data_IF_629618855956
#
_entry.id   IF_629618855956
#
_cell.length_a   1.000
_cell.length_b   1.000
_cell.length_c   1.000
_cell.angle_alpha   90.00
_cell.angle_beta   90.00
_cell.angle_gamma   90.00
#
_symmetry.space_group_name_H-M   'P 1'
#
loop_
_entity.id
_entity.type
_entity.pdbx_description
1 polymer ?
#
# COMPACT_ATOMS: atom_id res chain seq x y z
N UNK A 1 -19.79 -2.99 -23.92
CA UNK A 1 -18.61 -3.97 -24.35
C UNK A 1 -17.16 -3.70 -24.07
N UNK A 2 -16.63 -3.90 -23.15
CA UNK A 2 -15.21 -3.00 -22.77
C UNK A 2 -14.12 -4.57 -23.37
N UNK A 3 -13.03 -4.09 -23.37
CA UNK A 3 -12.08 -5.49 -23.65
C UNK A 3 -11.25 -5.72 -22.06
N UNK A 4 -11.34 -6.99 -22.29
CA UNK A 4 -10.86 -7.66 -20.63
C UNK A 4 -9.29 -7.25 -21.16
N UNK A 5 -8.47 -7.65 -20.08
CA UNK A 5 -6.72 -7.54 -20.30
C UNK A 5 -6.59 -8.04 -18.84
N UNK A 6 -5.35 -9.12 -18.93
CA UNK A 6 -5.25 -10.04 -17.92
C UNK A 6 -4.35 -9.09 -16.74
N UNK A 7 -3.68 -7.48 -17.39
CA UNK A 7 -2.76 -6.53 -16.60
C UNK A 7 -3.95 -5.79 -16.21
N UNK A 8 -3.72 -5.86 -14.76
CA UNK A 8 -5.21 -4.91 -13.85
C UNK A 8 -4.93 -3.58 -14.27
N UNK A 9 -3.78 -2.71 -14.11
CA UNK A 9 -4.23 -1.58 -14.38
C UNK A 9 -4.46 -1.16 -15.91
N UNK A 10 -4.65 -1.48 -17.20
CA UNK A 10 -4.91 -1.54 -18.53
C UNK A 10 -6.64 -2.13 -18.27
N UNK A 11 -7.11 -3.25 -17.09
CA UNK A 11 -8.28 -3.62 -17.18
C UNK A 11 -9.07 -2.70 -16.36
N UNK A 12 -8.50 -1.40 -15.55
CA UNK A 12 -9.16 -1.00 -14.97
C UNK A 12 -9.28 0.64 -15.69
N UNK A 13 -8.36 0.94 -16.32
CA UNK A 13 -8.36 1.68 -17.40
C UNK A 13 -9.69 1.55 -18.73
N UNK A 14 -9.79 0.36 -18.91
CA UNK A 14 -10.64 -0.23 -19.66
C UNK A 14 -12.49 0.18 -19.45
N UNK A 15 -12.28 -0.36 -17.68
CA UNK A 15 -13.68 -0.68 -17.72
C UNK A 15 -14.05 0.48 -16.82
N UNK A 16 -13.30 2.09 -17.23
CA UNK A 16 -13.65 3.09 -16.77
C UNK A 16 -14.66 3.96 -17.64
N UNK A 17 -14.01 3.26 -19.58
CA UNK A 17 -14.56 3.71 -20.48
C UNK A 17 -15.86 4.33 -20.18
N UNK A 18 -16.57 5.82 -21.02
CA UNK A 18 -15.46 6.43 -22.15
C UNK A 18 -14.60 7.11 -21.15
N UNK A 19 -14.22 7.44 -19.81
CA UNK A 19 -13.45 8.79 -19.52
C UNK A 19 -12.05 7.97 -19.54
N UNK A 20 -10.86 9.04 -19.71
CA UNK A 20 -9.51 8.92 -19.75
C UNK A 20 -9.03 8.73 -18.63
N UNK A 21 -8.15 7.98 -18.66
CA UNK A 21 -7.75 8.10 -17.43
C UNK A 21 -6.40 8.66 -18.00
N UNK A 22 -5.57 9.92 -16.77
CA UNK A 22 -4.09 9.96 -17.02
C UNK A 22 -3.84 8.91 -15.97
N UNK A 23 -3.65 8.81 -15.27
CA UNK A 23 -2.79 7.44 -14.01
C UNK A 23 -3.33 7.06 -13.00
N UNK A 24 -3.11 5.42 -13.09
CA UNK A 24 -3.62 4.70 -11.68
C UNK A 24 -2.22 4.04 -11.18
N UNK A 25 -3.23 3.88 -9.99
CA UNK A 25 -2.09 3.87 -8.47
C UNK A 25 -2.74 2.84 -7.30
N UNK A 26 -2.14 1.34 -7.61
CA UNK A 26 -2.40 0.22 -7.42
C UNK A 26 -1.74 0.14 -5.77
N UNK A 27 -3.15 -0.43 -5.23
CA UNK A 27 -2.87 -0.55 -3.72
C UNK A 27 -3.10 -2.08 -3.62
N UNK A 28 -2.38 -3.01 -3.55
CA UNK A 28 -2.18 -4.27 -3.76
C UNK A 28 -3.00 -5.03 -2.22
N UNK A 29 -2.63 -4.68 -1.12
CA UNK A 29 -2.26 -4.58 0.29
C UNK A 29 -3.86 -4.36 0.87
N UNK A 30 -4.54 -3.20 0.20
CA UNK A 30 -5.92 -3.20 0.62
C UNK A 30 -6.78 -3.61 -0.26
N UNK A 31 -6.73 -3.62 -1.38
CA UNK A 31 -7.49 -4.00 -2.40
C UNK A 31 -7.90 -2.51 -3.14
N UNK A 32 -7.39 -1.44 -3.04
CA UNK A 32 -7.65 -0.23 -3.59
C UNK A 32 -6.77 0.12 -4.88
N UNK A 33 -7.68 0.92 -5.69
CA UNK A 33 -6.81 1.58 -7.14
C UNK A 33 -7.32 3.10 -6.80
N UNK A 34 -6.32 3.89 -7.20
CA UNK A 34 -6.40 5.05 -7.38
C UNK A 34 -6.57 5.90 -9.00
N UNK A 35 -7.48 6.07 -9.41
CA UNK A 35 -7.29 6.89 -10.92
C UNK A 35 -7.36 8.06 -10.53
N UNK A 36 -6.55 8.67 -11.82
CA UNK A 36 -6.54 10.08 -11.71
C UNK A 36 -6.87 10.56 -12.94
N UNK A 37 -7.72 11.39 -13.21
CA UNK A 37 -8.47 11.72 -14.89
C UNK A 37 -8.69 13.27 -14.71
N UNK A 38 -8.66 13.61 -15.65
CA UNK A 38 -8.56 15.54 -16.14
C UNK A 38 -10.12 16.11 -15.07
N UNK A 39 -9.92 17.42 -14.68
CA UNK A 39 -11.28 17.90 -13.93
C UNK A 39 -12.55 17.69 -15.31
N UNK A 40 -12.02 18.26 -15.74
CA UNK A 40 -13.60 18.00 -16.98
C UNK A 40 -14.04 16.51 -17.27
N UNK A 41 -13.49 15.65 -16.62
CA UNK A 41 -13.71 14.22 -17.24
C UNK A 41 -14.31 13.58 -15.84
N UNK A 42 -13.85 14.32 -14.58
CA UNK A 42 -14.73 13.22 -13.09
C UNK A 42 -15.88 13.14 -12.92
N UNK A 43 -16.67 14.01 -13.82
CA UNK A 43 -18.10 13.26 -13.57
C UNK A 43 -18.53 12.54 -14.77
N UNK A 44 -17.71 12.08 -15.45
CA UNK A 44 -17.74 11.11 -16.68
C UNK A 44 -17.52 9.83 -15.82
N UNK A 45 -16.02 9.81 -14.84
CA UNK A 45 -15.56 8.98 -14.64
C UNK A 45 -16.37 8.34 -13.63
N UNK A 46 -17.15 9.54 -12.77
CA UNK A 46 -17.90 8.98 -12.04
C UNK A 46 -19.24 8.18 -12.20
N UNK A 47 -20.13 8.60 -13.17
CA UNK A 47 -21.08 8.59 -13.75
C UNK A 47 -22.29 9.16 -13.32
N UNK A 48 -23.31 8.94 -13.10
CA UNK A 48 -24.68 9.59 -12.57
C UNK A 48 -25.06 8.68 -11.17
N UNK A 49 -24.59 9.33 -9.74
CA UNK A 49 -24.96 8.97 -8.60
C UNK A 49 -24.03 7.88 -8.25
N UNK A 50 -22.74 7.89 -9.18
CA UNK A 50 -21.50 6.94 -9.11
C UNK A 50 -21.76 5.46 -9.99
N UNK A 51 -22.57 5.68 -10.56
CA UNK A 51 -22.82 4.48 -11.69
C UNK A 51 -21.63 3.65 -12.18
N UNK A 52 -20.48 4.73 -12.59
CA UNK A 52 -19.96 3.99 -13.65
C UNK A 52 -18.66 3.59 -12.44
N UNK A 53 -17.96 4.20 -11.76
CA UNK A 53 -16.90 3.73 -10.89
C UNK A 53 -17.73 2.39 -10.00
N UNK A 54 -19.12 2.53 -9.70
CA UNK A 54 -19.49 1.35 -9.26
C UNK A 54 -19.13 0.21 -10.07
N UNK A 55 -19.91 0.16 -11.17
CA UNK A 55 -19.50 -0.78 -12.36
C UNK A 55 -18.11 -1.60 -12.07
N UNK A 56 -17.55 -0.58 -12.20
CA UNK A 56 -15.69 -0.48 -12.24
C UNK A 56 -15.50 -1.52 -11.29
N UNK A 57 -15.69 -0.70 -10.48
CA UNK A 57 -15.36 -1.83 -9.01
C UNK A 57 -16.29 -3.03 -8.90
N UNK A 58 -17.19 -3.60 -9.08
CA UNK A 58 -17.53 -4.57 -9.39
C UNK A 58 -17.19 -5.52 -10.10
N UNK A 59 -16.44 -5.04 -11.19
CA UNK A 59 -16.08 -5.93 -12.59
C UNK A 59 -14.89 -6.07 -12.41
N UNK A 60 -13.88 -4.70 -11.91
CA UNK A 60 -12.50 -5.48 -11.51
C UNK A 60 -12.12 -6.16 -10.40
N UNK A 61 -13.13 -6.21 -8.91
CA UNK A 61 -12.86 -6.77 -7.68
C UNK A 61 -11.96 -5.69 -6.97
N UNK A 62 -11.75 -4.60 -7.31
CA UNK A 62 -10.81 -3.11 -6.89
C UNK A 62 -12.11 -2.59 -6.39
N UNK A 63 -11.41 -1.38 -4.95
CA UNK A 63 -12.15 -0.75 -4.85
C UNK A 63 -11.55 0.51 -5.44
N UNK A 64 -12.31 1.00 -6.46
CA UNK A 64 -12.03 2.30 -7.28
C UNK A 64 -11.84 3.84 -6.13
N UNK A 65 -10.96 4.06 -6.11
CA UNK A 65 -10.94 6.08 -5.85
C UNK A 65 -10.82 6.63 -6.90
N UNK A 66 -11.38 7.68 -7.23
CA UNK A 66 -11.44 8.93 -8.67
C UNK A 66 -11.05 9.97 -8.18
N UNK A 67 -9.98 10.68 -8.58
CA UNK A 67 -9.17 12.12 -8.30
C UNK A 67 -9.39 12.87 -9.09
N UNK A 68 -9.11 13.96 -9.37
CA UNK A 68 -8.43 14.80 -10.49
C UNK A 68 -7.01 15.17 -10.36
N UNK A 69 -6.37 15.25 -11.60
CA UNK A 69 -4.39 15.99 -11.63
C UNK A 69 -4.37 16.96 -11.12
N UNK A 70 -5.55 17.97 -10.56
CA UNK A 70 -5.09 18.78 -9.63
C UNK A 70 -5.17 18.54 -8.18
N UNK A 71 -6.12 17.49 -7.72
CA UNK A 71 -6.36 16.85 -6.16
C UNK A 71 -5.10 16.20 -5.99
N UNK A 72 -4.64 15.38 -7.12
CA UNK A 72 -3.44 14.64 -7.17
C UNK A 72 -2.22 15.40 -6.68
N UNK A 73 -1.95 16.57 -7.82
CA UNK A 73 -0.67 16.97 -7.68
C UNK A 73 -0.71 18.08 -5.94
N UNK A 74 -2.22 19.12 -6.03
CA UNK A 74 -2.19 19.72 -4.25
C UNK A 74 -2.03 18.34 -3.40
N UNK A 75 -2.23 16.99 -3.48
CA UNK A 75 -1.87 15.99 -1.98
C UNK A 75 -0.06 15.97 -2.40
N UNK A 76 0.27 15.58 -3.75
CA UNK A 76 1.70 15.05 -3.83
C UNK A 76 2.37 16.40 -2.96
N UNK A 77 1.77 17.90 -3.31
CA UNK A 77 3.02 19.12 -2.86
C UNK A 77 2.45 19.08 -1.50
N UNK A 78 1.36 18.83 -0.80
CA UNK A 78 0.89 18.98 0.42
C UNK A 78 1.73 17.62 1.30
N UNK A 79 2.13 16.38 0.74
CA UNK A 79 3.05 14.88 1.23
C UNK A 79 4.31 15.38 0.74
N UNK A 80 4.50 16.11 -0.02
CA UNK A 80 6.61 16.83 -0.15
C UNK A 80 6.15 17.89 1.10
N UNK A 81 6.03 18.87 1.30
CA UNK A 81 5.91 19.63 2.33
C UNK A 81 5.79 18.82 3.60
N UNK A 82 5.02 18.29 3.97
CA UNK A 82 4.84 17.00 5.30
C UNK A 82 6.29 16.51 5.64
N UNK A 83 6.48 15.81 4.56
CA UNK A 83 7.55 14.80 4.81
C UNK A 83 9.02 15.90 5.10
N UNK A 84 8.72 16.77 4.47
CA UNK A 84 10.27 17.58 4.21
C UNK A 84 10.36 18.62 5.53
N UNK A 85 9.02 19.02 6.44
CA UNK A 85 8.68 19.15 7.95
C UNK A 85 9.41 18.07 8.64
N UNK A 86 8.96 17.07 8.14
CA UNK A 86 9.00 15.65 9.56
C UNK A 86 11.26 15.85 9.45
N UNK A 87 11.36 15.87 8.06
CA UNK A 87 12.80 15.48 8.39
C UNK A 87 13.25 16.94 9.18
N UNK A 88 13.20 17.95 8.57
CA UNK A 88 13.70 19.05 9.43
C UNK A 88 13.64 18.87 10.80
N UNK A 89 12.47 18.80 11.54
CA UNK A 89 12.27 18.55 12.74
C UNK A 89 12.87 17.11 13.32
N UNK A 90 12.93 15.82 12.75
CA UNK A 90 13.36 14.66 13.36
C UNK A 90 14.69 14.95 13.38
N UNK A 91 15.76 15.42 11.97
CA UNK A 91 16.98 15.32 12.17
C UNK A 91 17.76 16.73 12.40
N UNK A 92 17.22 17.92 12.62
CA UNK A 92 17.16 19.10 13.06
C UNK A 92 19.07 19.78 11.80
N UNK A 93 18.05 19.56 10.26
CA UNK A 93 18.30 19.79 9.35
C UNK A 93 17.56 21.17 8.59
N UNK A 94 18.45 21.88 7.62
CA UNK A 94 18.02 22.63 6.66
C UNK A 94 16.76 22.46 5.94
N UNK A 95 16.04 23.44 5.61
CA UNK A 95 15.07 23.00 4.76
C UNK A 95 15.65 22.42 3.14
N UNK A 96 16.86 22.71 2.89
CA UNK A 96 17.65 22.35 1.59
C UNK A 96 17.66 20.86 1.66
N UNK A 97 18.53 20.73 2.79
CA UNK A 97 18.99 19.01 3.01
C UNK A 97 17.53 18.22 2.92
N UNK A 98 16.44 18.74 3.59
CA UNK A 98 15.12 17.69 3.84
C UNK A 98 14.66 17.44 2.54
N UNK A 99 14.49 18.57 1.68
CA UNK A 99 13.89 18.41 0.26
C UNK A 99 14.77 17.19 -0.36
N UNK A 100 16.22 17.32 -0.68
CA UNK A 100 16.41 16.79 -1.31
C UNK A 100 16.64 15.05 -0.94
N UNK A 101 16.34 14.69 0.51
CA UNK A 101 16.28 13.54 0.79
C UNK A 101 14.71 13.26 0.78
N UNK A 102 13.92 14.43 0.69
CA UNK A 102 12.29 13.35 0.02
C UNK A 102 12.41 13.55 -1.51
N UNK A 103 13.35 14.12 -2.22
CA UNK A 103 13.45 13.78 -3.79
C UNK A 103 14.23 12.88 -4.36
N UNK A 104 14.88 11.92 -3.53
CA UNK A 104 15.74 10.90 -3.83
C UNK A 104 14.78 10.04 -2.83
N UNK A 105 13.61 10.11 -2.14
CA UNK A 105 12.28 8.90 -2.13
C UNK A 105 12.55 8.35 -0.52
N UNK A 106 13.06 8.84 0.05
CA UNK A 106 12.73 9.03 1.92
C UNK A 106 11.79 9.26 1.99
N UNK A 107 10.83 8.65 2.37
CA UNK A 107 9.66 8.22 2.93
C UNK A 107 9.30 8.65 4.40
N UNK A 108 10.53 7.27 5.34
CA UNK A 108 10.41 7.97 6.69
C UNK A 108 11.56 8.23 7.09
N UNK A 109 11.50 8.64 8.46
CA UNK A 109 13.01 8.62 8.99
C UNK A 109 13.65 7.11 9.48
N UNK A 110 13.04 6.62 9.80
CA UNK A 110 13.56 4.94 9.71
C UNK A 110 13.68 4.25 8.37
N UNK A 111 13.65 4.24 6.97
CA UNK A 111 14.26 4.47 5.75
C UNK A 111 15.51 5.27 6.16
N UNK A 112 15.61 6.27 6.63
CA UNK A 112 16.90 7.02 6.40
C UNK A 112 18.00 6.03 7.44
N UNK A 113 17.34 5.60 8.45
CA UNK A 113 18.09 5.11 10.07
C UNK A 113 18.95 3.94 9.32
N UNK A 114 18.04 3.08 8.59
CA UNK A 114 18.66 1.81 8.47
C UNK A 114 18.94 1.41 6.88
N UNK A 115 19.03 2.36 6.05
CA UNK A 115 19.24 2.10 4.63
C UNK A 115 20.95 2.17 4.29
N UNK A 116 21.63 1.78 3.54
CA UNK A 116 23.12 1.63 3.62
C UNK A 116 23.44 3.13 3.29
N UNK A 117 24.51 3.45 3.47
CA UNK A 117 25.12 4.78 4.10
C UNK A 117 25.45 5.33 2.48
N UNK A 118 26.02 4.30 1.35
CA UNK A 118 26.07 5.13 -0.02
C UNK A 118 25.11 5.52 -0.92
N UNK A 119 23.92 5.19 -0.48
CA UNK A 119 22.55 5.69 -1.41
C UNK A 119 21.95 7.08 -0.33
N UNK A 120 22.63 7.26 0.59
CA UNK A 120 22.55 8.77 1.02
C UNK A 120 24.18 9.86 0.48
N UNK A 121 25.26 9.29 0.53
CA UNK A 121 25.88 10.20 0.61
C UNK A 121 26.12 10.06 -1.51
N UNK A 122 25.61 9.40 -2.26
CA UNK A 122 24.99 9.90 -3.82
C UNK A 122 24.40 10.74 -4.03
N UNK A 123 23.66 11.22 -3.10
CA UNK A 123 23.03 11.96 -3.01
C UNK A 123 23.56 13.52 -3.61
N UNK A 124 23.41 14.49 -4.74
CA UNK A 124 23.98 15.83 -4.87
C UNK A 124 24.15 16.85 -3.77
N UNK A 125 25.60 16.73 -3.37
CA UNK A 125 25.90 17.38 -2.49
C UNK A 125 26.23 17.09 -1.41
N UNK A 126 26.02 16.04 -1.11
CA UNK A 126 26.36 14.83 0.36
C UNK A 126 27.77 14.05 0.30
N UNK A 127 28.34 14.01 1.33
CA UNK A 127 29.26 12.88 1.63
C UNK A 127 29.09 12.09 2.81
N UNK A 128 30.12 10.75 2.88
CA UNK A 128 30.03 10.09 3.70
C UNK A 128 29.96 10.29 5.37
N UNK A 129 30.51 11.68 5.58
CA UNK A 129 30.83 11.92 7.12
C UNK A 129 29.27 12.44 6.68
N UNK A 130 28.62 12.78 5.97
CA UNK A 130 27.38 13.97 6.47
C UNK A 130 25.98 13.04 5.92
N UNK A 131 26.62 12.06 5.36
CA UNK A 131 25.62 10.50 5.39
C UNK A 131 25.52 9.65 7.11
N UNK A 132 27.21 9.46 7.50
CA UNK A 132 26.76 8.92 8.75
C UNK A 132 26.00 9.89 9.68
N UNK A 133 26.49 10.93 9.86
CA UNK A 133 26.01 12.39 10.60
C UNK A 133 24.33 12.07 10.90
N UNK A 134 23.47 12.23 9.52
CA UNK A 134 22.01 11.90 9.35
C UNK A 134 21.70 10.78 9.71
N UNK A 135 22.32 9.66 9.38
CA UNK A 135 22.18 8.69 9.95
C UNK A 135 21.80 8.44 11.55
N UNK A 136 23.11 8.80 12.47
CA UNK A 136 23.20 9.01 13.25
C UNK A 136 21.62 10.03 14.35
N UNK A 137 21.56 11.33 13.92
CA UNK A 137 20.59 11.74 14.27
C UNK A 137 18.85 11.30 14.07
N UNK A 138 19.07 10.45 12.66
CA UNK A 138 17.81 9.49 12.76
C UNK A 138 17.29 9.35 13.63
N UNK A 139 18.75 7.90 13.86
CA UNK A 139 18.46 6.90 15.02
C UNK A 139 18.48 7.42 16.60
N UNK A 140 19.26 8.19 16.92
CA UNK A 140 18.77 9.25 18.26
C UNK A 140 17.36 10.04 18.22
N UNK A 141 16.50 9.68 16.92
CA UNK A 141 15.46 10.25 16.96
C UNK A 141 14.43 9.86 17.17
N UNK A 142 14.84 8.41 16.93
CA UNK A 142 13.70 6.77 16.80
C UNK A 142 13.69 6.35 18.58
N UNK A 143 15.09 6.69 18.96
CA UNK A 143 15.64 5.69 19.90
C UNK A 143 14.52 6.74 20.99
N UNK A 144 14.79 8.24 20.98
CA UNK A 144 13.88 9.24 21.65
C UNK A 144 12.67 9.20 21.83
N UNK A 145 12.06 8.72 20.45
CA UNK A 145 10.85 8.68 20.10
C UNK A 145 10.24 7.28 21.11
N UNK A 146 11.13 6.13 20.87
CA UNK A 146 10.70 4.73 21.78
C UNK A 146 10.55 4.92 23.23
N UNK A 147 11.49 5.64 23.45
CA UNK A 147 11.76 6.02 25.46
C UNK A 147 10.41 6.73 25.67
N UNK A 148 10.32 7.66 24.62
CA UNK A 148 8.34 8.55 25.03
C UNK A 148 7.75 7.63 24.87
N UNK A 149 7.33 6.66 24.12
CA UNK A 149 6.32 5.66 23.71
C UNK A 149 6.41 5.00 25.19
N UNK A 150 7.41 4.39 25.46
CA UNK A 150 7.72 3.15 26.87
C UNK A 150 7.21 3.98 27.92
N UNK A 151 7.74 4.99 27.82
CA UNK A 151 7.30 6.09 29.39
C UNK A 151 5.90 6.49 29.66
N UNK A 152 5.40 6.52 28.11
CA UNK A 152 3.71 6.83 27.72
C UNK A 152 2.86 5.66 28.70
N UNK A 153 3.36 4.42 27.99
CA UNK A 153 2.83 2.77 28.11
C UNK A 153 3.06 2.80 29.66
N UNK A 154 4.27 2.73 30.29
CA UNK A 154 4.27 2.83 31.77
C UNK A 154 3.47 3.89 32.40
N UNK A 155 3.49 5.16 31.82
CA UNK A 155 2.18 5.63 32.85
C UNK A 155 0.65 5.57 33.02
N UNK A 156 0.35 4.67 31.42
CA UNK A 156 -0.83 3.90 31.11
C UNK A 156 -1.10 2.93 32.17
N UNK A 157 0.30 2.08 32.71
CA UNK A 157 0.12 0.97 33.67
C UNK A 157 0.49 -0.27 32.56
N UNK A 158 0.57 -0.04 31.49
CA UNK A 158 0.69 -1.42 30.59
C UNK A 158 1.59 -2.22 30.99
N UNK A 159 1.49 -3.55 30.77
CA UNK A 159 2.80 -4.63 31.53
C UNK A 159 3.66 -4.65 30.89
N UNK A 160 5.20 -5.24 30.92
CA UNK A 160 5.75 -5.29 30.13
C UNK A 160 5.92 -6.74 28.82
N UNK A 161 5.32 -7.99 29.72
CA UNK A 161 4.54 -8.97 28.98
C UNK A 161 3.61 -8.68 27.75
N UNK A 162 2.83 -7.62 27.40
CA UNK A 162 2.39 -6.95 26.37
C UNK A 162 3.23 -6.73 25.30
N UNK A 163 4.56 -5.98 25.37
CA UNK A 163 4.78 -6.03 24.03
C UNK A 163 6.02 -7.29 23.90
N UNK A 164 5.92 -8.30 24.26
CA UNK A 164 6.34 -9.66 24.20
C UNK A 164 5.31 -10.40 23.07
N UNK A 165 4.18 -9.85 23.11
CA UNK A 165 3.12 -10.39 21.95
C UNK A 165 3.61 -10.18 20.43
N UNK A 166 3.64 -10.92 19.51
CA UNK A 166 4.36 -10.39 18.37
C UNK A 166 2.98 -10.13 17.72
N UNK A 167 3.25 -8.69 17.30
CA UNK A 167 2.56 -7.76 16.30
C UNK A 167 2.16 -6.73 17.36
N UNK A 168 2.80 -6.38 18.60
CA UNK A 168 2.31 -5.18 19.61
C UNK A 168 3.40 -4.46 19.25
N UNK A 169 3.56 -3.43 19.00
CA UNK A 169 4.63 -2.30 18.66
C UNK A 169 4.48 -1.49 19.80
N UNK A 170 5.70 -0.73 20.29
CA UNK A 170 5.09 0.50 21.11
C UNK A 170 3.95 1.53 21.11
N UNK A 171 3.83 2.12 19.51
CA UNK A 171 2.76 2.85 19.57
C UNK A 171 1.47 1.67 20.25
N UNK A 172 1.29 0.32 19.65
CA UNK A 172 0.36 0.00 19.60
C UNK A 172 0.04 -0.12 21.21
N UNK A 173 0.76 -0.56 21.87
CA UNK A 173 0.82 -0.86 23.01
C UNK A 173 0.40 0.32 24.27
N UNK A 174 0.84 1.50 23.99
CA UNK A 174 0.05 2.82 24.24
C UNK A 174 -1.36 2.80 23.80
N UNK A 175 -1.41 2.75 22.55
CA UNK A 175 -3.03 2.67 22.14
C UNK A 175 -3.51 1.50 23.07
N UNK A 176 -3.40 0.41 23.36
CA UNK A 176 -3.72 -0.45 24.17
C UNK A 176 -4.29 0.07 25.73
N UNK A 177 -3.03 0.44 26.46
CA UNK A 177 -3.43 1.11 27.48
C UNK A 177 -4.19 2.65 27.65
N UNK A 178 -4.28 3.45 26.49
CA UNK A 178 -5.57 4.41 26.61
C UNK A 178 -6.53 3.69 26.36
N UNK A 179 -7.07 2.51 26.05
CA UNK A 179 -8.20 1.59 25.93
C UNK A 179 -8.20 0.97 26.82
N UNK A 180 -7.63 0.83 28.14
CA UNK A 180 -7.64 0.29 29.34
C UNK A 180 -7.07 -0.81 29.19
N UNK A 181 -6.61 -1.43 28.53
CA UNK A 181 -5.80 -3.23 28.00
C UNK A 181 -4.31 -2.86 28.70
N UNK A 182 -4.04 -3.90 29.95
CA UNK A 182 -2.61 -3.61 30.81
C UNK A 182 -2.11 -4.94 30.84
N UNK A 183 -2.82 -5.55 31.01
CA UNK A 183 -2.00 -7.33 30.78
C UNK A 183 -1.97 -8.15 29.31
N UNK A 184 -1.46 -9.03 29.64
CA UNK A 184 -1.10 -9.90 28.54
C UNK A 184 -2.93 -11.21 28.52
N UNK A 185 -3.36 -10.95 29.35
CA UNK A 185 -4.86 -11.21 29.75
C UNK A 185 -5.57 -10.60 29.01
N UNK A 186 -5.48 -9.20 29.88
CA UNK A 186 -6.92 -8.09 29.20
C UNK A 186 -6.82 -7.98 27.44
N UNK A 187 -5.55 -8.36 27.04
CA UNK A 187 -5.57 -8.54 25.04
C UNK A 187 -5.86 -10.14 24.55
N UNK A 188 -5.52 -10.36 25.27
CA UNK A 188 -6.05 -11.87 25.25
C UNK A 188 -7.87 -11.92 25.17
N UNK A 189 -8.41 -11.43 26.29
CA UNK A 189 -9.92 -11.17 26.62
C UNK A 189 -10.89 -10.88 25.20
N UNK A 190 -9.77 -9.57 23.91
CA UNK A 190 -10.74 -8.99 23.28
C UNK A 190 -10.80 -9.86 22.50
N UNK A 191 -12.10 -9.22 21.92
CA UNK A 191 -13.11 -9.41 20.66
C UNK A 191 -12.33 -8.75 19.48
N UNK A 192 -12.49 -9.06 18.61
CA UNK A 192 -11.95 -8.01 17.18
C UNK A 192 -12.45 -7.46 16.57
N UNK A 193 -13.78 -6.30 17.09
CA UNK A 193 -14.59 -5.64 17.45
C UNK A 193 -13.84 -4.42 18.69
N UNK A 194 -13.92 -5.32 19.46
CA UNK A 194 -13.21 -4.38 20.48
C UNK A 194 -11.76 -3.37 19.90
N UNK A 195 -11.21 -4.49 19.03
CA UNK A 195 -10.34 -3.43 18.41
C UNK A 195 -10.24 -2.79 17.43
N UNK A 196 -10.78 -3.18 16.14
CA UNK A 196 -11.18 -2.87 15.24
C UNK A 196 -12.16 -1.45 15.15
N UNK A 197 -13.00 -1.58 15.87
CA UNK A 197 -14.21 -1.26 16.04
C UNK A 197 -15.26 -2.17 16.17
N UNK A 198 -16.77 -1.39 16.15
CA UNK A 198 -18.08 -2.11 15.76
C UNK A 198 -19.05 -1.46 16.00
N UNK A 199 -20.34 -1.65 15.67
CA UNK A 199 -21.74 -1.17 16.41
C UNK A 199 -22.57 -1.86 17.15
N UNK A 200 -22.75 -1.54 18.31
CA UNK A 200 -23.81 -1.78 19.02
C UNK A 200 -24.56 -1.25 18.78
N UNK A 201 -26.67 -1.79 19.39
CA UNK A 201 -27.43 -1.90 19.46
C UNK A 201 -28.26 -1.03 20.66
N UNK A 202 -27.93 0.29 20.86
CA UNK A 202 -28.60 1.39 22.06
C UNK A 202 -30.35 1.51 21.30
N UNK A 203 -31.05 0.81 22.62
CA UNK A 203 -32.62 1.34 22.15
C UNK A 203 -33.14 1.30 20.63
N UNK A 204 -32.94 0.34 20.11
CA UNK A 204 -32.82 -0.19 18.63
C UNK A 204 -32.13 0.68 17.65
N UNK A 205 -31.37 1.52 17.72
CA UNK A 205 -30.64 2.39 16.37
C UNK A 205 -29.29 1.67 16.72
N UNK A 206 -28.75 1.48 15.69
CA UNK A 206 -26.95 1.49 15.51
C UNK A 206 -26.05 2.26 15.55
N UNK A 207 -25.39 2.33 16.97
CA UNK A 207 -24.23 2.79 17.43
C UNK A 207 -23.12 2.92 17.33
N UNK A 208 -21.79 3.36 16.17
CA UNK A 208 -20.58 3.17 16.10
C UNK A 208 -19.74 3.18 17.54
N UNK A 209 -18.97 1.82 18.23
CA UNK A 209 -18.47 1.79 18.74
C UNK A 209 -16.71 1.94 18.93
N UNK A 210 -16.22 3.03 18.95
CA UNK A 210 -14.50 3.02 18.38
C UNK A 210 -13.64 1.88 18.92
N UNK A 211 -13.10 1.26 18.26
CA UNK A 211 -11.92 0.15 18.77
C UNK A 211 -11.09 0.91 19.14
N UNK A 212 -9.77 -0.41 20.13
CA UNK A 212 -9.12 0.14 20.71
C UNK A 212 -7.36 0.98 20.10
N UNK A 213 -7.55 -0.24 19.00
CA UNK A 213 -6.67 0.09 17.45
C UNK A 213 -7.19 0.21 16.67
N UNK A 214 -8.38 1.51 16.38
CA UNK A 214 -9.24 1.91 14.89
C UNK A 214 -7.90 2.58 14.30
N UNK A 215 -7.46 3.77 14.78
CA UNK A 215 -6.87 4.57 14.44
C UNK A 215 -5.87 3.40 13.42
N UNK A 216 -5.14 2.53 13.44
CA UNK A 216 -4.27 1.71 12.76
C UNK A 216 -4.58 1.09 11.99
N UNK A 217 -5.99 0.92 11.53
CA UNK A 217 -6.84 0.51 10.70
C UNK A 217 -6.33 -0.91 10.02
N UNK A 218 -6.20 -1.72 11.25
CA UNK A 218 -5.72 -3.20 10.71
C UNK A 218 -7.07 -4.18 10.14
N UNK A 219 -6.13 -5.03 9.09
CA UNK A 219 -7.23 -6.04 8.58
C UNK A 219 -7.79 -6.80 9.73
N UNK A 220 -8.87 -7.56 9.14
CA UNK A 220 -9.41 -8.69 10.21
C UNK A 220 -8.56 -9.88 10.57
N UNK A 221 -7.64 -10.45 9.78
CA UNK A 221 -6.84 -11.39 10.02
C UNK A 221 -5.80 -10.71 10.76
N UNK A 222 -5.24 -9.52 10.61
CA UNK A 222 -4.08 -9.25 11.60
C UNK A 222 -4.70 -8.61 13.07
N UNK A 223 -5.64 -8.43 13.25
CA UNK A 223 -6.89 -7.96 14.90
C UNK A 223 -6.66 -9.33 15.32
N UNK A 224 -7.29 -10.67 14.14
CA UNK A 224 -7.15 -11.88 14.81
C UNK A 224 -6.26 -12.56 15.18
N UNK A 225 -5.73 -12.45 14.27
CA UNK A 225 -3.86 -12.85 14.73
C UNK A 225 -3.23 -12.09 16.20
N UNK A 226 -3.44 -11.28 16.24
CA UNK A 226 -2.70 -10.46 17.66
C UNK A 226 -3.85 -11.00 18.37
N UNK A 227 -4.98 -10.75 18.91
CA UNK A 227 -5.75 -12.27 19.65
C UNK A 227 -5.05 -13.39 20.23
N UNK A 228 -4.85 -13.67 19.18
CA UNK A 228 -4.20 -15.25 18.97
C UNK A 228 -3.23 -15.52 19.61
N UNK A 229 -2.10 -14.36 19.09
CA UNK A 229 -1.14 -14.51 19.66
C UNK A 229 -0.79 -14.25 21.25
N UNK A 230 -1.82 -12.85 21.69
CA UNK A 230 -2.36 -12.74 22.86
C UNK A 230 -2.45 -14.45 23.92
N UNK A 231 -3.20 -14.52 23.28
CA UNK A 231 -4.13 -15.88 23.79
C UNK A 231 -2.53 -16.84 23.94
N UNK A 232 -1.89 -17.36 22.73
CA UNK A 232 -0.95 -18.10 23.38
C UNK A 232 0.19 -17.58 23.92
N UNK A 233 0.57 -16.61 24.22
CA UNK A 233 1.37 -15.84 25.25
C UNK A 233 0.77 -15.86 26.48
N UNK A 234 -0.20 -15.47 26.61
CA UNK A 234 -1.54 -15.86 28.42
C UNK A 234 -2.09 -17.48 28.25
N UNK A 235 -1.30 -18.08 27.68
CA UNK A 235 -1.33 -19.89 27.68
C UNK A 235 -2.31 -20.61 27.50
N UNK A 236 -3.67 -19.41 27.10
CA UNK A 236 -4.68 -20.50 26.82
C UNK A 236 -5.39 -21.01 25.91
N UNK A 237 -4.32 -20.90 24.45
CA UNK A 237 -4.09 -21.68 23.46
C UNK A 237 -2.87 -22.33 23.28
N UNK A 238 -2.39 -23.60 22.24
CA UNK A 238 -0.89 -23.47 21.98
C UNK A 238 -0.52 -22.73 20.65
N UNK A 239 0.84 -22.71 21.03
CA UNK A 239 1.03 -22.15 19.06
C UNK A 239 0.71 -22.77 17.81
N UNK A 240 0.69 -24.21 18.33
CA UNK A 240 0.04 -25.06 17.39
C UNK A 240 -1.07 -24.58 16.62
N UNK A 241 -2.03 -24.10 17.28
CA UNK A 241 -3.18 -23.25 17.06
C UNK A 241 -3.15 -22.59 16.34
N UNK A 242 -2.36 -21.51 15.89
CA UNK A 242 -2.07 -20.45 15.27
C UNK A 242 -2.36 -20.89 13.66
N UNK A 243 -3.01 -20.06 12.79
CA UNK A 243 -3.53 -20.11 11.23
C UNK A 243 -1.27 -20.00 10.75
N UNK A 244 -1.50 -21.61 10.00
CA UNK A 244 -0.34 -21.93 9.26
C UNK A 244 -0.62 -20.90 7.65
N UNK A 245 0.53 -20.54 7.60
CA UNK A 245 0.34 -20.00 6.42
C UNK A 245 0.17 -21.28 5.32
N UNK A 246 -0.78 -20.52 4.22
CA UNK A 246 -0.84 -21.90 3.42
C UNK A 246 0.40 -22.48 2.88
N UNK A 247 1.01 -23.87 2.60
CA UNK A 247 2.01 -24.13 1.40
C UNK A 247 1.33 -23.42 0.06
N UNK A 248 2.50 -22.54 -0.40
CA UNK A 248 2.40 -22.00 -1.58
C UNK A 248 2.29 -23.18 -2.27
N UNK A 249 1.43 -23.56 -3.23
CA UNK A 249 2.11 -24.37 -4.42
C UNK A 249 1.70 -24.09 -5.29
N UNK A 250 3.47 -23.26 -5.95
CA UNK A 250 3.37 -23.08 -7.15
C UNK A 250 3.24 -24.18 -7.93
N UNK A 251 2.31 -23.72 -8.58
CA UNK A 251 2.06 -24.34 -10.16
C UNK A 251 2.65 -24.16 -11.23
N UNK A 252 3.72 -25.08 -11.03
CA UNK A 252 4.34 -25.64 -12.33
C UNK A 252 3.82 -25.60 -13.26
N UNK A 253 3.25 -24.92 -14.01
CA UNK A 253 3.14 -25.04 -15.43
C UNK A 253 3.71 -25.86 -16.13
N UNK A 254 3.02 -27.08 -16.01
CA UNK A 254 3.13 -28.34 -17.18
C UNK A 254 3.75 -27.91 -18.96
N UNK A 255 4.61 -27.37 -19.40
CA UNK A 255 5.04 -26.85 -20.62
C UNK A 255 4.55 -28.22 -21.51
N UNK A 256 4.00 -29.12 -21.78
CA UNK A 256 3.76 -29.70 -22.45
C UNK A 256 4.38 -29.36 -23.97
N UNK A 257 5.45 -30.26 -23.85
CA UNK A 257 6.56 -30.12 -24.70
C UNK A 257 5.69 -30.64 -26.35
N UNK A 258 4.88 -29.82 -26.64
CA UNK A 258 5.01 -30.10 -28.49
C UNK A 258 5.54 -29.54 -29.47
N UNK A 259 6.30 -30.77 -29.46
CA UNK A 259 7.18 -31.02 -30.84
C UNK A 259 6.57 -29.25 -31.82
N UNK A 260 7.45 -28.24 -31.98
CA UNK A 260 7.42 -27.26 -33.45
C UNK A 260 8.18 -28.03 -34.44
N UNK A 261 6.79 -28.53 -35.14
CA UNK A 261 7.42 -28.82 -36.71
C UNK A 261 7.85 -27.32 -37.74
N UNK A 262 8.82 -26.68 -37.86
CA UNK A 262 9.18 -25.56 -38.60
C UNK A 262 8.75 -25.43 -40.04
N UNK A 263 8.59 -26.76 -40.52
CA UNK A 263 8.40 -27.23 -42.17
C UNK A 263 6.91 -26.87 -42.53
N UNK A 264 5.81 -26.29 -41.61
CA UNK A 264 4.15 -26.07 -41.59
C UNK A 264 4.00 -24.64 -42.21
N UNK A 265 4.95 -24.01 -42.09
CA UNK A 265 4.94 -22.66 -42.63
C UNK A 265 4.93 -22.03 -44.01
N UNK A 266 5.25 -23.15 -44.81
CA UNK A 266 5.99 -22.95 -46.06
C UNK A 266 5.58 -23.37 -47.33
N UNK A 267 4.67 -24.57 -47.23
CA UNK A 267 3.76 -25.15 -48.47
C UNK A 267 2.23 -24.79 -48.86
N UNK A 268 2.07 -23.83 -49.63
CA UNK A 268 0.52 -23.66 -49.89
C UNK A 268 0.24 -22.47 -50.35
N UNK A 269 0.99 -22.43 -51.69
CA UNK A 269 0.50 -21.24 -52.90
C UNK A 269 -0.39 -22.21 -53.62
N UNK A 270 -1.48 -20.88 -53.59
CA UNK A 270 -2.87 -21.35 -55.12
C UNK A 270 -3.87 -20.62 -54.87
N UNK A 271 -3.99 -19.07 -55.40
CA UNK A 271 -5.08 -19.17 -56.18
C UNK A 271 -6.36 -19.00 -56.17
N UNK A 272 -6.46 -17.65 -56.51
CA UNK A 272 -8.23 -16.52 -56.82
C UNK A 272 -8.99 -16.23 -55.49
N UNK A 273 -9.51 -15.20 -54.97
CA UNK A 273 -9.94 -14.14 -56.26
C UNK A 273 -10.85 -13.16 -55.47
N UNK A 274 -10.92 -11.67 -56.25
CA UNK A 274 -12.03 -11.17 -55.58
C UNK A 274 -12.11 -9.68 -54.71
N UNK A 275 -11.78 -8.70 -55.13
CA UNK A 275 -11.83 -7.53 -55.02
C UNK A 275 -12.90 -7.05 -53.37
N UNK A 276 -12.05 -5.92 -52.73
CA UNK A 276 -13.32 -5.11 -52.61
C UNK A 276 -13.58 -4.58 -51.14
N UNK A 277 -13.42 -3.74 -50.47
CA UNK A 277 -13.83 -2.77 -49.62
C UNK A 277 -12.75 -2.02 -48.46
N UNK A 278 -13.44 -0.54 -48.55
CA UNK A 278 -12.62 0.51 -48.45
C UNK A 278 -13.10 1.18 -47.37
N UNK A 279 -12.26 2.08 -46.86
CA UNK A 279 -12.12 2.97 -45.16
C UNK A 279 -12.05 2.06 -43.80
N UNK A 280 -10.99 2.54 -42.92
CA UNK A 280 -10.84 4.10 -42.71
C UNK A 280 -9.61 3.72 -41.62
N UNK A 281 -8.26 5.00 -42.12
CA UNK A 281 -7.35 5.20 -40.94
C UNK A 281 -7.86 5.88 -39.92
N UNK A 282 -7.80 5.37 -38.27
CA UNK A 282 -7.81 6.57 -37.30
C UNK A 282 -6.58 6.21 -36.47
N UNK A 283 -6.58 6.95 -35.44
CA UNK A 283 -4.73 7.28 -34.86
C UNK A 283 -4.56 6.44 -33.58
N UNK A 284 -3.25 6.55 -33.42
CA UNK A 284 -2.56 5.85 -32.41
C UNK A 284 -2.55 6.84 -31.12
N UNK A 285 -3.35 6.36 -29.90
CA UNK A 285 -3.29 7.25 -28.62
C UNK A 285 -2.47 5.98 -28.12
N UNK A 286 -0.77 6.39 -27.34
CA UNK A 286 0.13 5.25 -26.26
C UNK A 286 -0.50 6.22 -25.02
N UNK A 287 -1.04 5.69 -24.25
CA UNK A 287 -1.33 5.56 -22.54
C UNK A 287 0.34 5.52 -22.17
N UNK A 288 0.78 6.17 -21.35
CA UNK A 288 2.37 5.66 -21.02
C UNK A 288 1.75 4.89 -19.99
N UNK A 289 2.02 3.17 -19.30
CA UNK A 289 1.74 2.86 -18.29
C UNK A 289 3.52 3.06 -17.32
N UNK A 290 3.70 3.63 -16.74
CA UNK A 290 4.89 3.37 -15.73
C UNK A 290 4.59 2.55 -14.60
N UNK A 291 5.22 1.13 -14.69
CA UNK A 291 5.42 0.15 -13.75
C UNK A 291 6.82 0.55 -13.12
N UNK A 292 6.89 0.96 -11.79
CA UNK A 292 8.58 1.19 -10.95
C UNK A 292 8.90 0.10 -11.20
N UNK A 293 9.56 -0.71 -11.74
CA UNK A 293 10.57 -1.95 -11.45
C UNK A 293 11.99 -1.03 -11.71
N UNK A 294 12.55 -0.61 -10.41
CA UNK A 294 13.95 -0.64 -9.87
C UNK A 294 14.75 -1.71 -10.37
N UNK A 295 15.58 -1.59 -11.42
CA UNK A 295 16.87 -2.91 -10.93
C UNK A 295 17.82 -2.34 -12.62
N UNK A 296 19.14 -2.11 -12.54
CA UNK A 296 20.14 -2.50 -13.82
C UNK A 296 19.92 -1.55 -15.26
N UNK A 297 20.98 -1.18 -15.57
CA UNK A 297 22.37 -1.47 -16.01
C UNK A 297 22.26 0.16 -16.79
N UNK A 298 23.76 0.34 -16.41
CA UNK A 298 25.10 0.30 -17.09
C UNK A 298 25.06 0.99 -18.97
N UNK A 299 26.27 1.34 -19.19
CA UNK A 299 27.06 1.77 -20.68
C UNK A 299 26.28 2.14 -21.72
N UNK A 300 26.51 3.70 -21.41
CA UNK A 300 27.31 4.27 -23.00
C UNK A 300 27.84 5.62 -22.23
#
# INVERSE_FOLDING_TARGET
IIQWNPDEPTFIVNALAPAEVSKVVLDEEAGRVEVVVPDEQLSLAIGRRGQNVRLASQLTGWQIDIITEAQDSERRQKEFTERTQLFQEALDVDEVIAQLLVTEGFATVEDLAYVEPYEISDIEGFDEETAEELQARARDFLDRQAAELDAKRKELGVEDGVLDVPGVTLPIAVALGEGGVKTVEDLADLATDEIRGGYEVRGGERVKVPGVLESFNLAQEDAELLILQARVAAGWIDASELPQPEPEYEEEAEYAEGEYDPEAVFSGGGADGDEGREHAELPAGEAEVFAEDLEQSRDA
#
